data_IF_405836951646
#
_entry.id   IF_405836951646
#
_cell.length_a   1.000
_cell.length_b   1.000
_cell.length_c   1.000
_cell.angle_alpha   90.00
_cell.angle_beta   90.00
_cell.angle_gamma   90.00
#
_symmetry.space_group_name_H-M   'P 1'
#
loop_
_entity.id
_entity.type
_entity.pdbx_description
1 polymer ?
#
# COMPACT_ATOMS: atom_id res chain seq x y z
N UNK A 1 -4.53 22.83 1.61
CA UNK A 1 -4.10 24.27 1.98
C UNK A 1 -4.67 24.50 3.50
N UNK A 2 -6.06 24.17 3.75
CA UNK A 2 -6.53 24.19 4.70
C UNK A 2 -5.51 23.31 6.32
N UNK A 3 -5.30 22.21 5.83
CA UNK A 3 -4.93 21.53 7.37
C UNK A 3 -3.24 22.08 6.92
N UNK A 4 -2.34 22.34 6.32
CA UNK A 4 -1.21 23.60 6.12
C UNK A 4 -1.15 24.35 7.15
N UNK A 5 -2.39 25.66 7.20
CA UNK A 5 -2.25 26.36 8.29
C UNK A 5 -3.00 26.35 9.52
N UNK A 6 -3.60 25.01 9.66
CA UNK A 6 -3.78 24.55 11.25
C UNK A 6 -2.59 24.13 11.73
N UNK A 7 -1.80 23.38 10.75
CA UNK A 7 -0.58 22.93 11.58
C UNK A 7 0.45 24.16 12.05
N UNK A 8 0.25 24.96 11.28
CA UNK A 8 0.70 26.36 11.25
C UNK A 8 0.60 26.73 12.94
N UNK A 9 -0.56 26.72 13.43
CA UNK A 9 -1.63 27.22 14.24
C UNK A 9 -1.20 26.48 15.50
N UNK A 10 -1.34 25.23 15.36
CA UNK A 10 -0.56 24.31 16.19
C UNK A 10 0.75 24.61 17.05
N UNK A 11 1.73 24.44 15.89
CA UNK A 11 3.07 24.66 16.15
C UNK A 11 3.37 26.00 16.94
N UNK A 12 2.56 27.11 16.60
CA UNK A 12 2.51 28.09 17.34
C UNK A 12 2.01 27.88 18.95
N UNK A 13 1.07 27.29 18.79
CA UNK A 13 0.32 26.87 20.12
C UNK A 13 1.01 26.46 20.88
N UNK A 14 1.20 25.52 20.41
CA UNK A 14 2.60 24.80 21.54
C UNK A 14 3.79 25.26 22.44
N UNK A 15 3.58 26.17 21.62
CA UNK A 15 5.06 26.73 22.96
C UNK A 15 3.90 28.13 23.83
N UNK A 16 2.79 28.34 23.70
CA UNK A 16 2.01 28.71 24.56
C UNK A 16 1.69 27.93 25.65
N UNK A 17 1.32 26.77 25.06
CA UNK A 17 0.68 25.93 25.90
C UNK A 17 1.87 25.37 27.07
N UNK A 18 3.18 25.28 26.18
CA UNK A 18 3.84 24.94 27.36
C UNK A 18 4.42 25.70 28.52
N UNK A 19 4.12 27.08 28.01
CA UNK A 19 4.05 28.27 29.03
C UNK A 19 3.39 28.20 30.03
N UNK A 20 2.08 27.17 29.70
CA UNK A 20 0.97 27.25 30.51
C UNK A 20 1.10 26.76 31.73
N UNK A 21 1.76 25.47 31.25
CA UNK A 21 2.30 24.23 32.38
C UNK A 21 3.44 24.71 32.91
N UNK A 22 4.37 25.97 33.19
CA UNK A 22 5.47 26.43 33.29
C UNK A 22 4.78 27.48 34.77
N UNK A 23 3.78 27.77 34.12
CA UNK A 23 3.16 28.71 35.08
C UNK A 23 2.08 28.08 36.27
N UNK A 24 2.37 26.92 35.93
CA UNK A 24 1.34 26.08 36.95
C UNK A 24 -0.40 26.85 36.41
N UNK A 25 -0.76 27.26 35.66
CA UNK A 25 -1.66 27.85 35.60
C UNK A 25 -2.75 26.88 35.90
N UNK A 26 -3.88 27.58 36.51
CA UNK A 26 -4.84 26.79 37.22
C UNK A 26 -6.09 26.34 36.64
N UNK A 27 -6.43 26.56 34.67
CA UNK A 27 -6.97 26.06 33.93
C UNK A 27 -6.06 25.90 32.41
N UNK A 28 -5.70 24.85 32.39
CA UNK A 28 -4.76 24.55 30.75
C UNK A 28 -6.03 23.13 30.09
N UNK A 29 -6.00 24.04 28.95
CA UNK A 29 -6.83 23.22 28.05
C UNK A 29 -5.98 22.14 27.35
N UNK A 30 -6.62 20.98 27.27
CA UNK A 30 -5.80 19.69 27.26
C UNK A 30 -5.34 19.66 25.71
N UNK A 31 -3.82 19.69 25.07
CA UNK A 31 -3.76 19.34 23.81
C UNK A 31 -3.50 18.01 23.75
N UNK A 32 -3.90 17.54 22.21
CA UNK A 32 -3.51 16.30 22.54
C UNK A 32 -2.25 16.03 21.70
N UNK A 33 -1.31 16.41 21.58
CA UNK A 33 0.30 16.83 21.11
C UNK A 33 1.46 17.12 22.50
N UNK A 34 0.67 17.60 23.59
CA UNK A 34 1.09 17.78 25.06
C UNK A 34 1.81 16.62 25.67
N UNK A 35 2.80 16.44 26.05
CA UNK A 35 3.26 14.87 26.86
C UNK A 35 2.83 15.29 28.12
N UNK A 36 2.97 16.25 28.58
CA UNK A 36 2.36 17.12 29.83
C UNK A 36 0.86 16.82 29.86
N UNK A 37 0.48 16.94 29.22
CA UNK A 37 -1.12 16.71 28.96
C UNK A 37 -1.84 15.22 29.03
N UNK A 38 -0.79 14.38 28.26
CA UNK A 38 -1.32 12.91 27.44
C UNK A 38 -0.15 12.25 28.01
N UNK A 39 0.78 11.89 29.07
CA UNK A 39 1.74 11.34 28.95
C UNK A 39 2.09 9.58 28.42
N UNK A 40 3.18 9.62 28.27
CA UNK A 40 3.58 8.55 27.60
C UNK A 40 2.56 7.19 28.65
N UNK A 41 3.24 5.91 27.61
CA UNK A 41 2.15 4.76 28.51
C UNK A 41 3.99 4.21 28.52
N UNK A 42 4.19 3.45 30.04
CA UNK A 42 5.44 2.83 30.60
C UNK A 42 6.06 2.00 29.58
N UNK A 43 5.07 1.20 28.84
CA UNK A 43 5.64 0.74 28.15
C UNK A 43 5.08 0.57 26.60
N UNK A 44 6.12 1.57 25.75
CA UNK A 44 6.34 1.65 24.30
C UNK A 44 5.81 0.65 23.42
N UNK A 45 4.85 0.26 22.47
CA UNK A 45 4.56 -0.92 21.48
C UNK A 45 6.04 -0.63 20.02
N UNK A 46 6.65 -1.93 20.37
CA UNK A 46 7.58 -1.78 19.19
C UNK A 46 7.18 -1.08 17.54
N UNK A 47 6.46 -1.88 17.37
CA UNK A 47 5.31 -1.02 16.09
C UNK A 47 5.46 0.55 15.85
N UNK A 48 5.60 0.92 17.09
CA UNK A 48 5.52 2.25 17.20
C UNK A 48 6.55 2.73 16.71
N UNK A 49 7.82 2.43 17.63
CA UNK A 49 9.20 2.62 17.80
C UNK A 49 10.16 2.67 15.93
N UNK A 50 9.30 1.47 15.70
CA UNK A 50 9.86 1.33 14.19
C UNK A 50 8.69 2.61 13.20
N UNK A 51 7.71 2.81 13.38
CA UNK A 51 7.20 4.06 12.90
C UNK A 51 7.61 5.29 12.79
N UNK A 52 8.26 5.80 14.09
CA UNK A 52 8.56 6.81 14.76
C UNK A 52 10.07 6.88 13.98
N UNK A 53 11.01 5.63 14.19
CA UNK A 53 12.19 6.26 13.55
C UNK A 53 12.13 6.63 11.86
N UNK A 54 11.30 6.54 11.55
CA UNK A 54 10.98 6.88 9.98
C UNK A 54 10.18 8.07 9.75
N UNK A 55 9.59 8.28 10.39
CA UNK A 55 8.40 9.63 10.85
C UNK A 55 9.25 10.33 11.63
N UNK A 56 10.25 10.60 12.25
CA UNK A 56 11.02 11.76 12.81
C UNK A 56 11.95 12.23 11.50
N UNK A 57 11.83 11.56 10.36
CA UNK A 57 12.62 12.22 9.18
C UNK A 57 12.06 13.30 8.81
N UNK A 58 10.25 13.82 8.99
CA UNK A 58 9.81 14.65 8.89
C UNK A 58 9.82 16.01 9.57
N UNK A 59 10.76 16.35 10.26
CA UNK A 59 11.29 17.17 11.39
C UNK A 59 10.20 17.04 12.38
N UNK A 60 10.00 16.02 12.91
CA UNK A 60 9.46 15.77 14.18
C UNK A 60 10.05 16.35 15.69
N UNK A 61 9.62 16.81 16.75
CA UNK A 61 10.35 16.99 17.55
C UNK A 61 9.67 16.08 18.67
N UNK A 62 8.94 15.61 18.83
CA UNK A 62 7.94 14.81 19.80
C UNK A 62 6.52 14.36 19.70
N UNK A 63 5.96 13.22 20.52
CA UNK A 63 4.60 12.54 20.13
C UNK A 63 4.82 12.92 21.75
N UNK A 64 3.26 12.47 21.75
CA UNK A 64 2.72 12.38 23.46
C UNK A 64 1.79 10.58 23.62
N UNK A 65 1.50 10.74 24.51
CA UNK A 65 0.54 9.50 24.49
C UNK A 65 -0.55 9.01 23.28
N UNK A 66 -1.04 10.19 23.22
CA UNK A 66 -2.27 10.15 22.02
C UNK A 66 -1.75 9.48 20.89
N UNK A 67 -0.49 10.43 20.59
CA UNK A 67 0.04 10.08 19.27
C UNK A 67 0.38 8.37 19.34
N UNK A 68 0.79 7.37 20.06
CA UNK A 68 0.70 6.15 20.20
C UNK A 68 -1.01 5.53 19.88
N UNK A 69 -1.64 5.70 20.51
CA UNK A 69 -3.05 5.25 20.69
C UNK A 69 -3.42 5.20 19.67
N UNK A 70 -3.27 6.53 18.64
CA UNK A 70 -3.90 6.53 17.15
C UNK A 70 -3.11 5.84 16.14
N UNK A 71 -1.80 5.51 16.52
CA UNK A 71 -1.04 5.04 15.43
C UNK A 71 -1.51 2.99 15.91
N UNK A 72 -1.66 2.90 17.02
CA UNK A 72 -1.79 1.15 17.18
C UNK A 72 -3.74 1.09 16.78
N UNK A 73 -4.51 1.98 16.86
CA UNK A 73 -5.65 1.92 16.40
C UNK A 73 -5.62 2.42 14.96
N UNK A 74 -4.83 2.82 14.33
CA UNK A 74 -4.82 2.78 12.78
C UNK A 74 -3.91 1.06 12.76
N UNK A 75 -3.21 0.84 13.00
CA UNK A 75 -2.45 -0.36 12.22
C UNK A 75 -3.59 -2.16 12.37
N UNK A 76 -4.78 -1.32 13.90
CA UNK A 76 -5.63 -2.28 13.69
C UNK A 76 -6.69 -2.38 12.92
N UNK A 77 -7.08 -0.92 12.61
CA UNK A 77 -7.61 -0.97 11.53
C UNK A 77 -7.62 -1.07 10.18
N UNK A 78 -6.45 -0.85 10.07
CA UNK A 78 -5.68 -1.25 8.32
C UNK A 78 -5.75 -3.03 8.42
N UNK A 79 -5.58 -3.74 9.57
CA UNK A 79 -5.62 -5.29 9.55
C UNK A 79 -7.28 -5.53 9.35
N UNK A 80 -8.20 -5.13 10.22
CA UNK A 80 -9.20 -5.87 10.36
C UNK A 80 -10.42 -5.29 9.06
N UNK A 81 -10.22 -5.18 7.86
CA UNK A 81 -11.32 -4.32 7.65
C UNK A 81 -11.44 -2.85 7.24
N UNK A 82 -10.47 -1.82 6.22
CA UNK A 82 -10.55 -0.72 6.46
C UNK A 82 -11.52 0.34 5.91
N UNK A 83 -11.74 0.63 6.83
CA UNK A 83 -12.84 2.16 6.45
C UNK A 83 -12.16 2.88 6.20
N UNK A 84 -12.04 3.05 4.96
CA UNK A 84 -11.39 4.38 4.36
C UNK A 84 -11.18 5.87 5.20
N UNK A 85 -12.81 6.09 5.82
CA UNK A 85 -13.37 7.45 6.57
C UNK A 85 -11.99 7.42 8.08
N UNK A 86 -12.21 6.21 8.52
CA UNK A 86 -11.58 5.94 10.09
C UNK A 86 -9.91 6.01 9.93
N UNK A 87 -9.70 5.39 8.54
CA UNK A 87 -8.41 5.54 8.26
C UNK A 87 -7.60 7.05 8.38
N UNK A 88 -8.06 7.77 7.36
CA UNK A 88 -8.16 9.24 7.09
C UNK A 88 -8.22 10.22 8.46
N UNK A 89 -8.99 9.98 9.45
CA UNK A 89 -9.41 10.44 10.51
C UNK A 89 -7.92 10.04 11.64
N UNK A 90 -7.83 8.80 11.36
CA UNK A 90 -6.50 7.85 12.47
C UNK A 90 -5.51 8.91 12.01
N UNK A 91 -4.84 9.23 10.88
CA UNK A 91 -3.95 9.41 10.24
C UNK A 91 -4.14 11.28 10.81
N UNK A 92 -4.93 11.95 10.25
CA UNK A 92 -4.61 13.33 10.41
C UNK A 92 -4.51 13.43 12.40
N UNK A 93 -5.17 12.64 13.05
CA UNK A 93 -4.76 12.75 14.32
C UNK A 93 -3.67 12.25 14.67
N UNK A 94 -2.78 11.47 14.43
CA UNK A 94 -1.36 10.73 14.22
C UNK A 94 -0.70 12.67 13.93
N UNK A 95 -0.84 13.07 13.18
CA UNK A 95 -0.09 14.51 12.17
C UNK A 95 -0.31 15.63 13.36
N UNK A 96 -1.84 15.84 13.54
CA UNK A 96 -2.06 16.57 14.51
C UNK A 96 -1.72 16.85 16.47
N UNK A 97 -1.25 15.29 16.75
CA UNK A 97 -1.34 14.98 17.65
C UNK A 97 0.59 14.84 17.94
N UNK A 98 0.96 15.01 16.74
CA UNK A 98 2.72 15.25 16.73
C UNK A 98 3.07 17.02 16.49
N UNK A 99 4.26 17.13 17.34
CA UNK A 99 5.03 18.28 17.59
C UNK A 99 6.04 18.19 16.39
N UNK A 100 5.64 19.01 15.60
CA UNK A 100 6.95 19.76 14.18
C UNK A 100 8.07 20.36 14.76
N UNK A 101 9.32 20.48 14.30
CA UNK A 101 9.99 21.59 14.59
C UNK A 101 9.80 22.26 13.28
N UNK A 102 9.53 21.57 12.25
CA UNK A 102 9.47 22.27 10.75
C UNK A 102 7.79 21.63 10.21
N UNK A 103 7.28 22.50 10.18
CA UNK A 103 5.83 22.04 9.20
C UNK A 103 5.83 21.66 8.12
N UNK A 104 5.68 20.65 7.94
CA UNK A 104 5.31 19.86 6.54
C UNK A 104 4.89 20.80 5.38
N UNK A 105 5.49 20.64 4.19
CA UNK A 105 5.22 21.67 3.08
C UNK A 105 3.89 21.16 2.77
N UNK A 106 3.58 19.72 2.50
CA UNK A 106 2.57 19.03 1.89
C UNK A 106 2.26 18.17 2.74
N UNK A 107 0.79 18.10 3.02
CA UNK A 107 -0.03 17.64 4.40
C UNK A 107 -0.30 16.30 3.79
N UNK A 108 -0.92 16.66 2.20
CA UNK A 108 -1.32 15.29 1.38
C UNK A 108 -0.21 14.43 1.41
N UNK A 109 1.04 14.99 0.64
CA UNK A 109 2.03 14.41 0.42
C UNK A 109 2.76 12.88 2.12
N UNK A 110 2.45 13.97 3.20
CA UNK A 110 3.05 13.16 4.40
C UNK A 110 1.60 12.24 4.33
N UNK A 111 0.53 12.46 4.55
CA UNK A 111 -0.61 11.00 4.63
C UNK A 111 -0.54 10.31 3.66
N UNK A 112 -0.18 10.68 2.34
CA UNK A 112 0.21 9.37 1.80
C UNK A 112 1.42 8.40 2.16
N UNK A 113 2.50 9.41 2.57
CA UNK A 113 3.58 8.48 2.69
C UNK A 113 3.48 7.80 4.10
N UNK A 114 2.55 8.43 5.28
CA UNK A 114 2.23 7.37 6.59
C UNK A 114 1.47 5.84 6.16
N UNK A 115 0.51 6.32 4.59
CA UNK A 115 -0.28 5.19 4.40
C UNK A 115 0.27 4.36 3.68
N UNK A 116 1.50 4.56 2.79
CA UNK A 116 2.11 3.68 2.47
C UNK A 116 3.00 3.12 2.90
N UNK A 117 3.53 3.40 4.03
CA UNK A 117 4.48 3.21 4.91
C UNK A 117 3.91 1.84 5.95
N UNK A 118 2.42 2.19 6.48
CA UNK A 118 1.73 1.14 7.27
C UNK A 118 1.30 0.53 6.89
N UNK A 119 0.86 0.22 4.97
CA UNK A 119 0.02 -0.53 4.12
C UNK A 119 1.07 -1.67 4.17
N UNK A 120 0.89 -3.17 4.42
CA UNK A 120 1.97 -4.28 4.00
C UNK A 120 2.15 -3.94 2.73
N UNK A 121 3.15 -4.46 2.15
CA UNK A 121 3.10 -4.82 0.47
C UNK A 121 2.73 -6.18 0.37
N UNK A 122 1.55 -6.24 0.25
CA UNK A 122 1.01 -7.35 -0.66
C UNK A 122 1.63 -8.21 -1.36
N UNK A 123 2.27 -9.10 -0.62
CA UNK A 123 2.89 -10.38 -1.22
C UNK A 123 1.37 -10.88 -2.18
N UNK A 124 1.28 -10.46 -3.46
CA UNK A 124 0.36 -10.98 -4.41
C UNK A 124 -0.10 -12.39 -3.44
N UNK A 125 -1.38 -12.14 -2.86
CA UNK A 125 -2.10 -13.71 -2.45
C UNK A 125 -2.36 -14.42 -3.79
N UNK A 126 -1.21 -15.41 -3.25
CA UNK A 126 -1.69 -16.74 -3.75
C UNK A 126 -3.10 -16.91 -4.25
N UNK A 127 -3.60 -16.83 -5.30
CA UNK A 127 -5.24 -16.97 -5.57
C UNK A 127 -5.12 -18.37 -5.20
N UNK A 128 -5.16 -18.87 -4.21
CA UNK A 128 -6.02 -20.12 -4.08
C UNK A 128 -7.50 -20.16 -4.65
N UNK A 129 -7.60 -20.55 -5.52
CA UNK A 129 -9.05 -21.02 -6.20
C UNK A 129 -9.25 -20.05 -7.33
N UNK A 130 -8.32 -20.30 -9.00
CA UNK A 130 -8.92 -20.60 -9.98
C UNK A 130 -7.66 -21.43 -10.99
N UNK A 131 -6.64 -22.09 -10.20
CA UNK A 131 -5.89 -23.20 -10.62
C UNK A 131 -6.80 -23.91 -11.32
N UNK A 132 -7.00 -24.26 -12.76
CA UNK A 132 -8.02 -25.43 -13.65
C UNK A 132 -6.22 -27.03 -12.94
N UNK A 133 -7.35 -27.66 -12.62
CA UNK A 133 -6.54 -28.67 -11.35
C UNK A 133 -5.89 -29.43 -12.72
N UNK A 134 -4.62 -29.72 -12.71
CA UNK A 134 -3.43 -30.69 -13.79
C UNK A 134 -4.27 -31.94 -14.70
N UNK A 135 -5.31 -32.47 -13.81
CA UNK A 135 -6.65 -33.31 -14.59
C UNK A 135 -7.32 -32.56 -15.70
N UNK A 136 -8.01 -30.90 -15.14
CA UNK A 136 -8.82 -30.71 -16.00
C UNK A 136 -7.63 -30.00 -17.47
N UNK A 137 -6.49 -29.74 -16.78
CA UNK A 137 -5.74 -29.34 -18.31
C UNK A 137 -5.64 -30.40 -18.55
N UNK A 138 -5.70 -31.35 -18.66
CA UNK A 138 -5.18 -32.96 -19.53
C UNK A 138 -6.64 -32.98 -20.19
N UNK A 139 -7.38 -32.80 -19.51
CA UNK A 139 -8.76 -33.08 -20.24
C UNK A 139 -9.05 -32.27 -21.37
N UNK A 140 -8.81 -30.80 -21.23
CA UNK A 140 -8.97 -29.56 -22.01
C UNK A 140 -7.97 -29.84 -23.63
N UNK A 141 -6.85 -30.53 -23.57
CA UNK A 141 -5.71 -30.34 -23.93
C UNK A 141 -5.72 -31.97 -25.21
N UNK A 142 -6.20 -33.01 -24.67
CA UNK A 142 -7.23 -34.12 -25.41
C UNK A 142 -8.09 -33.70 -26.01
N UNK A 143 -9.20 -32.82 -25.69
CA UNK A 143 -10.19 -32.13 -26.18
C UNK A 143 -9.79 -31.77 -27.56
N UNK A 144 -8.76 -30.59 -27.66
CA UNK A 144 -8.23 -30.02 -28.71
C UNK A 144 -7.28 -30.54 -29.46
N UNK A 145 -6.81 -31.89 -28.91
CA UNK A 145 -5.84 -32.60 -30.18
C UNK A 145 -7.18 -33.45 -30.33
N UNK A 146 -7.97 -33.75 -29.95
CA UNK A 146 -8.94 -34.80 -30.76
C UNK A 146 -9.81 -34.07 -32.00
N UNK A 147 -10.19 -32.90 -31.53
CA UNK A 147 -10.86 -31.60 -32.77
C UNK A 147 -9.68 -31.34 -33.86
N UNK A 148 -8.29 -31.54 -33.40
CA UNK A 148 -7.55 -30.96 -34.80
C UNK A 148 -7.37 -32.29 -35.77
N UNK A 149 -7.05 -33.66 -35.05
CA UNK A 149 -7.36 -34.86 -35.42
C UNK A 149 -8.63 -35.21 -36.48
N UNK A 150 -9.96 -35.11 -36.23
CA UNK A 150 -10.85 -34.65 -36.83
C UNK A 150 -10.83 -34.36 -37.97
N UNK A 151 -10.54 -32.80 -37.74
CA UNK A 151 -10.33 -31.48 -38.68
C UNK A 151 -9.51 -32.11 -40.27
N UNK A 152 -8.25 -32.92 -39.64
CA UNK A 152 -7.31 -33.16 -40.59
C UNK A 152 -7.57 -34.70 -41.20
N UNK A 153 -8.72 -35.34 -40.54
CA UNK A 153 -9.17 -36.10 -41.34
C UNK A 153 -10.70 -36.01 -42.42
N UNK A 154 -11.21 -35.26 -42.15
CA UNK A 154 -11.77 -34.42 -42.79
C UNK A 154 -11.54 -34.12 -43.61
N UNK A 155 -9.86 -33.04 -43.75
CA UNK A 155 -9.29 -32.54 -45.30
C UNK A 155 -8.69 -33.64 -45.93
N UNK A 156 -8.16 -35.34 -45.56
CA UNK A 156 -7.41 -35.68 -46.01
C UNK A 156 -8.47 -36.76 -46.92
N UNK A 157 -10.24 -36.47 -47.25
CA UNK A 157 -11.09 -36.75 -47.46
C UNK A 157 -11.87 -36.17 -48.61
N UNK A 158 -11.26 -34.87 -48.45
CA UNK A 158 -11.71 -33.86 -50.03
C UNK A 158 -10.93 -33.21 -50.62
N UNK A 159 -9.30 -34.02 -50.28
CA UNK A 159 -8.48 -33.55 -51.19
C UNK A 159 -8.15 -34.45 -52.12
N UNK A 160 -8.54 -34.61 -53.62
CA UNK A 160 -8.55 -34.94 -55.08
C UNK A 160 -6.97 -33.55 -55.77
N UNK A 161 -5.95 -34.52 -54.80
CA UNK A 161 -4.63 -33.96 -55.34
C UNK A 161 -4.02 -34.50 -56.69
N UNK A 162 -4.07 -33.22 -57.50
CA UNK A 162 -3.62 -33.39 -58.93
C UNK A 162 -2.37 -33.23 -58.65
N UNK A 163 -1.16 -34.68 -59.59
CA UNK A 163 -0.05 -34.54 -59.44
C UNK A 163 0.87 -33.66 -59.87
N UNK A 164 1.29 -32.16 -60.13
CA UNK A 164 2.37 -31.51 -60.23
C UNK A 164 3.54 -32.36 -60.78
N UNK A 165 3.68 -32.70 -62.14
CA UNK A 165 4.82 -33.43 -62.53
C UNK A 165 6.16 -31.86 -62.24
N UNK A 166 7.36 -32.73 -61.84
CA UNK A 166 8.53 -31.42 -61.09
C UNK A 166 9.37 -31.57 -62.93
N UNK A 167 9.09 -30.02 -62.80
CA UNK A 167 10.13 -29.70 -64.06
C UNK A 167 11.53 -30.01 -63.56
N UNK A 168 12.53 -30.68 -64.22
CA UNK A 168 13.47 -30.95 -64.71
C UNK A 168 14.71 -29.90 -64.69
N UNK A 169 15.11 -29.17 -64.02
CA UNK A 169 16.05 -28.05 -64.12
C UNK A 169 16.88 -28.77 -65.08
N UNK A 170 17.63 -28.75 -66.49
CA UNK A 170 19.24 -28.69 -66.99
C UNK A 170 20.49 -28.08 -66.33
N UNK A 171 20.75 -29.35 -65.45
CA UNK A 171 22.62 -29.09 -64.81
C UNK A 171 23.25 -28.73 -66.58
N UNK A 172 23.32 -27.22 -66.72
CA UNK A 172 24.90 -27.04 -67.82
C UNK A 172 25.19 -26.07 -67.11
N UNK A 173 26.34 -26.25 -66.14
CA UNK A 173 27.40 -25.48 -65.84
C UNK A 173 28.60 -26.56 -66.22
N UNK A 174 29.37 -26.00 -67.18
CA UNK A 174 30.87 -26.27 -67.95
C UNK A 174 31.38 -25.03 -68.14
N UNK A 175 32.53 -25.00 -68.64
CA UNK A 175 33.70 -24.14 -67.63
C UNK A 175 34.24 -23.15 -67.51
#
# INVERSE_FOLDING_TARGET
QYFRKELVNQYNGAQRHLQQHQNSSKSIIREEYCCACYPLPLVIPESFKQFWNWYSSYHTSSYSGKTIQYLVELIDTLNNNSDTTTVEILIQRIIFSTVFERVPADYNQLRDSIIKHLTPKRKPKKTDNMAMSDVQLKELLKGITAGFKEAAKEMSNEANLIPIETFAGKINEDP
#
